data_IF_214692169319
#
_entry.id   IF_214692169319
#
_cell.length_a   1.000
_cell.length_b   1.000
_cell.length_c   1.000
_cell.angle_alpha   90.00
_cell.angle_beta   90.00
_cell.angle_gamma   90.00
#
_symmetry.space_group_name_H-M   'P 1'
#
loop_
_entity.id
_entity.type
_entity.pdbx_description
1 polymer ?
#
# COMPACT_ATOMS: atom_id res chain seq x y z
N UNK A 1 25.69 3.59 10.53
CA UNK A 1 24.57 3.65 8.63
C UNK A 1 23.62 3.18 8.22
N UNK A 2 22.43 3.68 8.22
CA UNK A 2 21.30 3.04 7.38
C UNK A 2 22.09 2.45 5.66
N UNK A 3 22.03 1.91 5.42
CA UNK A 3 22.34 0.92 4.51
C UNK A 3 21.57 1.61 2.82
N UNK A 4 20.14 1.75 3.31
CA UNK A 4 19.04 2.26 2.38
C UNK A 4 19.74 3.94 1.95
N UNK A 5 20.26 4.66 2.78
CA UNK A 5 20.75 5.84 2.14
C UNK A 5 21.37 6.05 0.92
N UNK A 6 22.30 4.87 0.36
CA UNK A 6 23.25 4.88 -0.16
C UNK A 6 22.60 5.03 -1.47
N UNK A 7 22.88 6.19 -2.29
CA UNK A 7 22.24 6.74 -3.86
C UNK A 7 22.54 5.59 -4.71
N UNK A 8 23.62 4.69 -4.62
CA UNK A 8 24.09 3.46 -5.16
C UNK A 8 22.92 2.43 -5.00
N UNK A 9 22.69 1.73 -4.00
CA UNK A 9 21.01 1.18 -3.58
C UNK A 9 20.12 1.38 -4.10
N UNK A 10 19.80 2.71 -3.93
CA UNK A 10 18.45 3.54 -4.55
C UNK A 10 18.34 3.09 -6.10
N UNK A 11 19.71 3.73 -6.54
CA UNK A 11 19.38 3.23 -8.23
C UNK A 11 19.27 1.88 -8.66
N UNK A 12 19.72 0.84 -7.93
CA UNK A 12 19.53 -0.37 -8.04
C UNK A 12 18.16 -1.03 -7.65
N UNK A 13 17.44 -0.41 -6.64
CA UNK A 13 15.65 -0.53 -6.31
C UNK A 13 15.33 0.41 -7.69
N UNK A 14 15.28 1.36 -7.99
CA UNK A 14 14.65 1.58 -9.89
C UNK A 14 14.93 0.63 -10.66
N UNK A 15 16.10 0.13 -10.89
CA UNK A 15 16.69 -0.52 -11.76
C UNK A 15 15.79 -1.92 -11.67
N UNK A 16 15.68 -2.42 -10.76
CA UNK A 16 15.00 -3.65 -10.07
C UNK A 16 13.26 -3.01 -10.77
N UNK A 17 13.11 -2.03 -10.24
CA UNK A 17 11.61 -1.95 -10.41
C UNK A 17 11.22 -1.81 -11.47
N UNK A 18 12.43 -1.18 -12.44
CA UNK A 18 12.07 -0.83 -14.05
C UNK A 18 11.67 -2.31 -14.70
N UNK A 19 12.61 -3.03 -14.40
CA UNK A 19 12.68 -4.70 -14.65
C UNK A 19 11.47 -5.61 -14.11
N UNK A 20 10.60 -5.05 -13.93
CA UNK A 20 9.49 -5.73 -13.00
C UNK A 20 9.97 -6.98 -11.93
N UNK A 21 11.18 -6.27 -11.33
CA UNK A 21 11.51 -7.80 -10.42
C UNK A 21 11.85 -8.94 -11.07
N UNK A 22 12.28 -8.53 -12.38
CA UNK A 22 12.51 -10.53 -12.93
C UNK A 22 14.00 -10.49 -12.27
N UNK A 23 14.58 -10.07 -12.01
CA UNK A 23 15.97 -10.56 -11.34
C UNK A 23 15.80 -11.08 -9.73
N UNK A 24 14.39 -11.27 -9.61
CA UNK A 24 13.62 -11.81 -8.01
C UNK A 24 13.14 -12.72 -7.96
N UNK A 25 12.64 -13.57 -9.35
CA UNK A 25 12.07 -14.63 -9.45
C UNK A 25 11.96 -15.75 -8.52
N UNK A 26 10.91 -16.68 -7.41
CA UNK A 26 11.13 -17.10 -6.73
C UNK A 26 11.10 -16.56 -5.73
N UNK A 27 11.56 -15.18 -5.25
CA UNK A 27 12.25 -14.72 -4.14
C UNK A 27 10.48 -14.15 -3.60
N UNK A 28 10.86 -14.75 -2.20
CA UNK A 28 9.99 -14.43 -0.95
C UNK A 28 9.98 -12.69 -0.07
N UNK A 29 9.72 -11.66 -0.44
CA UNK A 29 10.34 -11.03 0.64
C UNK A 29 9.41 -10.72 1.46
N UNK A 30 9.52 -10.84 3.09
CA UNK A 30 8.83 -10.06 3.83
C UNK A 30 9.94 -9.11 4.96
N UNK A 31 8.61 -7.65 4.75
CA UNK A 31 9.34 -6.88 5.49
C UNK A 31 8.28 -6.21 6.72
N UNK A 32 8.81 -5.62 7.92
CA UNK A 32 7.88 -5.18 8.78
C UNK A 32 8.62 -3.62 8.82
N UNK A 33 7.74 -2.81 8.74
CA UNK A 33 7.90 -1.08 8.72
C UNK A 33 7.70 -0.55 9.90
N UNK A 34 8.50 0.25 10.46
CA UNK A 34 8.29 0.91 11.93
C UNK A 34 7.41 2.16 11.23
N UNK A 35 6.38 2.58 11.38
CA UNK A 35 6.28 4.44 10.68
C UNK A 35 6.30 5.05 12.45
N UNK A 36 6.40 5.62 12.68
CA UNK A 36 6.87 6.32 13.51
C UNK A 36 5.61 7.64 13.68
N UNK A 37 4.88 7.90 14.75
CA UNK A 37 4.01 8.92 15.08
C UNK A 37 4.11 10.44 14.22
N UNK A 38 5.37 10.61 14.40
CA UNK A 38 6.16 12.01 13.65
C UNK A 38 5.72 11.82 11.80
N UNK A 39 6.41 10.57 11.45
CA UNK A 39 6.27 10.30 9.87
C UNK A 39 5.19 9.93 9.62
N UNK A 40 4.20 9.43 10.13
CA UNK A 40 2.66 9.46 10.41
C UNK A 40 1.80 10.45 10.02
N UNK A 41 2.49 11.51 11.17
CA UNK A 41 1.84 13.11 10.63
C UNK A 41 2.25 13.51 9.40
N UNK A 42 3.91 13.74 9.67
CA UNK A 42 4.30 14.53 8.35
C UNK A 42 3.17 13.96 7.15
N UNK A 43 3.22 12.50 6.60
CA UNK A 43 2.18 12.28 5.85
C UNK A 43 1.02 12.73 5.51
N UNK A 44 0.35 12.53 6.80
CA UNK A 44 -1.05 12.98 7.00
C UNK A 44 -1.46 14.21 6.91
N UNK A 45 -0.55 14.95 7.05
CA UNK A 45 -0.32 16.72 6.42
C UNK A 45 -0.32 16.87 5.24
N UNK A 46 0.33 15.85 4.60
CA UNK A 46 1.05 16.07 3.31
C UNK A 46 -0.28 15.89 2.31
N UNK A 47 -1.07 14.91 2.80
CA UNK A 47 -2.40 14.11 1.95
C UNK A 47 -3.21 14.71 2.47
N UNK A 48 -3.57 15.87 3.62
CA UNK A 48 -4.46 17.14 3.49
C UNK A 48 -4.81 18.01 2.39
N UNK A 49 -5.97 18.40 1.05
CA UNK A 49 -6.00 18.94 0.00
C UNK A 49 -6.24 20.37 0.93
N UNK A 50 -5.21 21.37 0.26
CA UNK A 50 -5.33 22.65 0.56
C UNK A 50 -6.82 23.39 0.76
N UNK A 51 -7.53 22.19 -0.35
CA UNK A 51 -9.37 22.92 -0.18
C UNK A 51 -10.02 22.31 0.63
N UNK A 52 -9.82 21.35 1.43
CA UNK A 52 -10.05 20.70 2.60
C UNK A 52 -11.10 21.63 3.71
N UNK A 53 -11.82 21.11 4.03
CA UNK A 53 -12.61 21.82 5.16
C UNK A 53 -11.58 21.73 6.85
N UNK A 54 -10.29 20.30 6.27
CA UNK A 54 -9.91 20.72 7.75
C UNK A 54 -8.32 21.02 7.73
N UNK A 55 -7.88 22.05 8.41
CA UNK A 55 -6.37 22.75 8.46
C UNK A 55 -5.46 22.00 9.05
N UNK A 56 -5.46 21.21 10.08
CA UNK A 56 -4.89 20.22 10.73
C UNK A 56 -5.32 18.86 10.87
N UNK A 57 -4.53 17.76 10.58
CA UNK A 57 -4.46 16.22 11.15
C UNK A 57 -3.43 15.84 12.10
N UNK A 58 -3.79 14.80 13.00
CA UNK A 58 -2.90 14.30 14.01
C UNK A 58 -3.55 13.23 14.08
N UNK A 59 -2.55 12.20 13.87
CA UNK A 59 -2.77 10.82 13.92
C UNK A 59 -1.88 10.44 15.21
N UNK A 60 -2.36 9.52 16.45
CA UNK A 60 -1.37 9.01 17.45
C UNK A 60 -1.72 7.74 17.77
N UNK A 61 -1.22 6.78 17.10
CA UNK A 61 -1.31 5.37 18.01
C UNK A 61 -1.04 4.87 18.97
N UNK A 62 -2.04 3.78 19.14
CA UNK A 62 -2.08 3.10 20.28
C UNK A 62 -2.04 1.72 20.66
N UNK A 63 -1.81 1.82 21.63
CA UNK A 63 -1.69 0.05 21.80
C UNK A 63 -3.05 -0.99 21.48
N UNK A 64 -3.16 -2.14 20.87
CA UNK A 64 -4.31 -2.38 20.95
C UNK A 64 -5.08 -2.11 19.53
N UNK A 65 -4.29 -2.27 18.32
CA UNK A 65 -4.68 -1.74 17.04
C UNK A 65 -6.10 -0.26 16.53
N UNK A 66 -5.90 0.56 18.06
CA UNK A 66 -6.14 2.03 18.17
C UNK A 66 -5.63 3.11 17.78
N UNK A 67 -6.39 4.28 16.86
CA UNK A 67 -5.36 5.12 16.75
C UNK A 67 -6.10 6.48 17.24
N UNK A 68 -6.14 7.30 17.53
CA UNK A 68 -6.65 8.40 17.67
C UNK A 68 -5.95 9.59 17.05
N UNK A 69 -7.45 10.21 16.36
CA UNK A 69 -7.47 11.31 15.04
C UNK A 69 -7.95 12.35 15.87
N UNK A 70 -6.90 13.50 15.62
CA UNK A 70 -7.39 14.96 16.18
C UNK A 70 -7.15 15.88 14.87
N UNK A 71 -8.69 16.66 14.59
CA UNK A 71 -8.86 17.41 13.60
C UNK A 71 -9.35 18.81 13.71
N UNK A 72 -8.45 19.64 13.21
CA UNK A 72 -9.14 21.12 13.26
C UNK A 72 -9.76 21.29 11.58
N UNK A 73 -10.81 22.04 11.79
CA UNK A 73 -11.85 22.78 11.05
C UNK A 73 -10.87 24.05 10.62
N UNK A 74 -10.58 24.32 9.20
CA UNK A 74 -10.17 25.49 8.62
C UNK A 74 -10.81 26.69 8.44
N UNK A 75 -12.25 26.57 8.53
CA UNK A 75 -13.18 27.60 8.20
C UNK A 75 -13.91 28.43 9.58
N UNK A 76 -13.69 27.45 10.84
CA UNK A 76 -13.82 27.71 12.18
C UNK A 76 -12.95 27.44 13.26
N UNK A 77 -11.95 28.91 13.09
CA UNK A 77 -11.21 28.71 14.20
C UNK A 77 -11.33 28.72 15.79
N UNK A 78 -12.83 28.96 15.88
CA UNK A 78 -13.68 29.17 17.20
C UNK A 78 -13.86 27.62 17.52
N UNK A 79 -13.87 27.18 16.86
CA UNK A 79 -14.38 25.42 17.35
C UNK A 79 -13.54 24.32 17.77
N UNK A 80 -13.62 23.88 18.66
CA UNK A 80 -13.21 23.26 19.26
C UNK A 80 -12.02 21.81 18.24
N UNK A 81 -10.77 21.54 18.79
CA UNK A 81 -10.27 20.40 17.61
C UNK A 81 -11.52 19.06 18.00
N UNK A 82 -11.70 18.31 16.77
CA UNK A 82 -12.55 17.51 17.30
C UNK A 82 -11.75 15.92 17.52
N UNK A 83 -11.66 14.77 18.38
CA UNK A 83 -11.21 13.75 18.73
C UNK A 83 -11.95 12.90 18.42
N UNK A 84 -11.56 11.64 17.39
CA UNK A 84 -12.15 10.75 16.95
C UNK A 84 -11.03 9.06 17.18
N UNK A 85 -11.70 8.65 18.01
CA UNK A 85 -10.71 7.17 18.51
C UNK A 85 -11.26 6.42 17.49
N UNK A 86 -10.32 5.52 17.13
CA UNK A 86 -10.62 4.56 15.98
C UNK A 86 -9.66 3.36 16.02
N UNK A 87 -10.53 2.01 15.95
CA UNK A 87 -9.95 0.94 15.83
C UNK A 87 -10.14 -0.43 14.69
N UNK A 88 -8.91 -0.66 14.90
CA UNK A 88 -8.40 -1.92 13.11
C UNK A 88 -9.36 -2.91 13.28
N UNK A 89 -10.68 -3.47 13.18
CA UNK A 89 -11.47 -4.15 12.89
C UNK A 89 -11.01 -5.79 11.95
N UNK A 90 -10.81 -5.06 11.01
CA UNK A 90 -10.38 -6.05 9.98
C UNK A 90 -9.22 -5.44 9.39
N UNK A 91 -8.31 -6.43 9.42
CA UNK A 91 -7.26 -6.11 8.15
C UNK A 91 -7.78 -6.78 6.81
N UNK A 92 -6.80 -5.95 5.62
CA UNK A 92 -7.02 -6.11 4.05
C UNK A 92 -6.60 -7.40 4.25
N UNK A 93 -7.75 -8.26 2.86
CA UNK A 93 -7.14 -9.18 2.36
C UNK A 93 -7.10 -9.02 0.92
N UNK A 94 -5.78 -8.60 0.27
CA UNK A 94 -5.56 -8.37 -0.95
C UNK A 94 -6.40 -9.16 -2.06
N UNK A 95 -6.52 -9.10 -3.10
CA UNK A 95 -7.15 -7.68 -3.45
C UNK A 95 -8.35 -7.47 -3.05
N UNK A 96 -9.24 -8.79 -2.52
CA UNK A 96 -10.80 -8.70 -2.32
C UNK A 96 -11.18 -7.93 -1.70
N UNK A 97 -10.94 -7.49 -0.25
CA UNK A 97 -11.12 -6.87 0.76
C UNK A 97 -10.39 -5.32 1.51
N UNK A 98 -11.06 -4.98 1.28
CA UNK A 98 -10.51 -3.24 2.45
C UNK A 98 -10.15 -3.83 3.84
N UNK A 99 -9.38 -2.97 4.36
CA UNK A 99 -9.31 -2.95 5.92
C UNK A 99 -10.30 -1.78 6.37
N UNK A 100 -10.57 -2.33 7.44
CA UNK A 100 -11.76 -1.66 8.42
C UNK A 100 -11.19 -1.04 9.33
N UNK A 101 -11.54 -0.18 9.46
CA UNK A 101 -11.45 0.82 10.75
C UNK A 101 -12.73 1.49 11.41
N UNK A 102 -13.10 0.82 12.58
CA UNK A 102 -14.20 1.37 13.66
C UNK A 102 -14.09 2.38 14.37
N UNK A 103 -15.02 3.49 13.75
CA UNK A 103 -14.92 4.67 15.20
C UNK A 103 -15.77 4.19 16.53
N UNK A 104 -14.68 4.16 17.63
CA UNK A 104 -14.84 3.30 18.76
C UNK A 104 -15.91 5.12 19.58
N UNK A 105 -15.51 6.11 19.55
CA UNK A 105 -16.17 7.58 20.09
C UNK A 105 -15.87 8.44 18.85
N UNK A 106 -16.54 9.34 19.20
CA UNK A 106 -16.13 10.72 18.53
C UNK A 106 -16.61 12.20 18.92
N UNK A 107 -16.03 12.24 20.55
CA UNK A 107 -16.65 13.66 21.37
C UNK A 107 -16.17 14.64 20.32
N UNK A 108 -17.09 15.35 20.16
CA UNK A 108 -17.31 16.66 19.58
C UNK A 108 -17.49 16.71 17.69
N UNK A 109 -17.90 15.61 17.55
CA UNK A 109 -19.08 15.44 16.21
C UNK A 109 -20.04 15.76 15.98
N UNK A 110 -21.25 15.23 17.23
CA UNK A 110 -22.47 15.72 17.60
C UNK A 110 -22.48 17.20 17.49
N UNK A 111 -21.51 17.92 17.58
CA UNK A 111 -21.77 19.33 17.30
C UNK A 111 -21.29 20.19 16.13
N UNK A 112 -21.21 19.04 15.49
CA UNK A 112 -20.71 19.18 13.83
C UNK A 112 -21.82 18.47 12.77
N UNK A 113 -22.94 17.25 13.80
CA UNK A 113 -23.86 17.44 12.39
C UNK A 113 -24.98 18.19 12.50
N UNK A 114 -25.02 18.89 13.80
CA UNK A 114 -26.44 20.55 13.39
C UNK A 114 -25.81 21.14 12.37
N UNK A 115 -24.61 20.93 11.77
CA UNK A 115 -24.52 21.55 10.29
C UNK A 115 -24.50 20.42 8.96
N UNK A 116 -25.37 20.55 8.24
CA UNK A 116 -25.69 20.02 6.92
C UNK A 116 -24.37 19.51 6.43
N UNK A 117 -22.96 18.97 7.38
CA UNK A 117 -21.75 18.69 6.74
C UNK A 117 -21.61 17.41 6.19
N UNK A 118 -21.68 17.00 4.63
CA UNK A 118 -21.91 15.50 4.26
C UNK A 118 -19.74 15.28 4.64
N UNK A 119 -20.06 14.56 6.02
CA UNK A 119 -18.68 14.08 6.30
C UNK A 119 -17.84 13.40 5.10
N UNK A 120 -18.90 12.15 3.96
CA UNK A 120 -18.59 11.01 2.97
C UNK A 120 -17.72 12.53 2.07
N UNK A 121 -17.88 13.97 1.87
CA UNK A 121 -17.45 14.71 0.85
C UNK A 121 -16.36 14.62 1.13
N UNK A 122 -15.38 14.66 2.62
CA UNK A 122 -14.10 15.08 3.28
C UNK A 122 -13.30 13.93 3.35
N UNK A 123 -13.60 13.05 2.83
CA UNK A 123 -12.73 11.88 3.02
C UNK A 123 -11.70 11.40 1.90
N UNK A 124 -10.88 11.36 2.09
CA UNK A 124 -9.79 11.23 0.73
C UNK A 124 -10.52 9.85 -0.10
N UNK A 125 -10.10 9.86 -1.45
CA UNK A 125 -10.25 8.74 -2.40
C UNK A 125 -9.70 7.17 -1.79
N UNK A 126 -10.42 6.88 -1.94
CA UNK A 126 -10.36 4.94 -1.62
C UNK A 126 -10.72 4.90 0.51
N UNK A 127 -11.39 6.17 0.69
CA UNK A 127 -11.62 5.67 2.06
C UNK A 127 -13.32 5.92 1.89
N UNK A 128 -14.21 5.10 2.36
CA UNK A 128 -15.59 4.92 2.43
C UNK A 128 -15.88 4.63 3.87
N UNK A 129 -16.70 6.03 3.79
CA UNK A 129 -17.58 5.75 5.32
C UNK A 129 -18.89 5.23 5.50
N UNK A 130 -18.85 3.75 6.31
CA UNK A 130 -20.17 2.85 6.22
C UNK A 130 -20.43 2.88 7.45
N UNK A 131 -21.64 3.28 8.10
CA UNK A 131 -22.71 3.64 9.51
C UNK A 131 -21.12 4.29 10.12
N UNK A 132 -20.58 3.55 11.03
CA UNK A 132 -19.29 3.52 11.89
C UNK A 132 -18.26 3.05 11.66
N UNK A 133 -17.76 2.66 9.99
CA UNK A 133 -16.40 1.91 9.78
C UNK A 133 -16.26 2.70 8.21
N UNK A 134 -14.95 2.95 8.75
CA UNK A 134 -13.60 3.48 7.74
C UNK A 134 -13.51 2.14 6.66
N UNK A 135 -13.98 2.13 5.67
CA UNK A 135 -13.35 0.98 4.41
C UNK A 135 -12.40 1.75 3.95
N UNK A 136 -10.96 0.84 3.81
CA UNK A 136 -9.81 1.78 3.13
C UNK A 136 -9.44 0.65 2.57
N UNK A 137 -9.99 1.34 1.09
CA UNK A 137 -9.24 0.46 -0.46
C UNK A 137 -7.68 0.09 -0.62
N UNK A 138 -7.10 -0.21 0.46
CA UNK A 138 -5.52 -0.30 0.33
C UNK A 138 -5.10 -0.60 -1.26
N UNK A 139 -5.96 -1.35 -2.28
CA UNK A 139 -5.49 -1.26 -3.46
C UNK A 139 -5.42 -0.06 -4.45
N UNK A 140 -7.02 0.82 -3.87
CA UNK A 140 -6.65 2.04 -4.54
C UNK A 140 -5.79 2.77 -4.32
N UNK A 141 -5.89 3.00 -3.03
CA UNK A 141 -4.45 3.66 -2.36
C UNK A 141 -2.77 3.88 -2.88
N UNK A 142 -2.92 2.64 -3.35
CA UNK A 142 -1.68 1.86 -4.15
C UNK A 142 -1.50 2.20 -5.20
N UNK A 143 -2.13 1.65 -5.93
CA UNK A 143 -2.32 2.54 -7.26
C UNK A 143 -2.30 3.93 -7.60
N UNK A 144 -3.15 4.56 -6.78
CA UNK A 144 -3.02 5.92 -6.76
C UNK A 144 -1.50 6.97 -6.17
N UNK A 145 -0.71 6.37 -5.50
CA UNK A 145 0.57 6.55 -5.13
C UNK A 145 1.40 6.11 -6.46
N UNK A 146 0.53 5.18 -7.54
CA UNK A 146 1.86 4.74 -8.89
C UNK A 146 2.76 3.48 -8.44
N UNK A 147 2.22 2.51 -6.99
CA UNK A 147 2.67 1.39 -6.57
C UNK A 147 1.59 0.13 -7.55
N UNK A 148 1.09 0.34 -7.87
CA UNK A 148 -0.22 -0.58 -8.43
C UNK A 148 0.55 -1.65 -9.27
N UNK A 149 1.61 -1.84 -9.71
CA UNK A 149 2.51 -2.96 -10.47
C UNK A 149 2.89 -3.72 -8.72
N UNK A 150 3.29 -3.20 -8.12
CA UNK A 150 3.41 -4.37 -6.75
C UNK A 150 2.22 -5.23 -6.71
N UNK A 151 1.21 -4.41 -6.57
CA UNK A 151 -0.34 -5.72 -6.38
C UNK A 151 -0.42 -7.35 -6.78
N UNK A 152 0.45 -7.56 -7.81
CA UNK A 152 0.85 -9.20 -8.52
C UNK A 152 1.29 -9.39 -7.28
N UNK A 153 2.38 -9.03 -7.05
CA UNK A 153 3.50 -9.68 -5.86
C UNK A 153 2.96 -9.41 -4.80
N UNK A 154 1.73 -9.11 -4.37
CA UNK A 154 1.49 -9.12 -2.80
C UNK A 154 1.09 -9.98 -2.57
N UNK A 155 1.55 -10.29 -1.45
CA UNK A 155 0.71 -11.79 -0.78
C UNK A 155 -0.21 -11.34 0.33
N UNK A 156 0.33 -10.31 1.35
CA UNK A 156 0.00 -9.65 2.12
C UNK A 156 0.24 -8.62 2.69
N UNK A 157 -0.31 -7.61 3.16
CA UNK A 157 -0.50 -6.25 3.72
C UNK A 157 -1.31 -6.48 5.85
N UNK A 158 -0.30 -6.06 6.48
CA UNK A 158 -1.09 -6.09 7.66
C UNK A 158 -0.61 -4.54 8.03
N UNK A 159 -1.49 -4.43 9.32
CA UNK A 159 -1.91 -3.17 9.82
C UNK A 159 -1.56 -2.71 11.24
N UNK A 160 -0.97 -2.98 12.08
CA UNK A 160 -0.99 -2.79 13.37
C UNK A 160 -0.49 -1.56 14.19
N UNK A 161 -0.97 -1.59 15.89
CA UNK A 161 -0.33 -0.31 16.19
C UNK A 161 0.28 -0.36 17.84
N UNK A 162 1.24 -0.06 17.71
CA UNK A 162 1.95 -0.11 19.10
C UNK A 162 1.40 1.53 19.54
N UNK A 163 2.07 1.91 20.65
CA UNK A 163 2.38 3.51 21.27
C UNK A 163 3.39 3.83 20.83
N UNK A 164 3.02 4.88 20.06
CA UNK A 164 3.80 6.21 19.49
C UNK A 164 4.12 5.69 17.59
N UNK A 165 3.54 4.60 17.16
CA UNK A 165 3.63 4.27 16.10
C UNK A 165 3.08 2.99 15.32
N UNK A 166 3.11 3.28 13.94
CA UNK A 166 2.29 1.86 13.74
C UNK A 166 3.12 1.41 12.45
N UNK A 167 2.61 -0.29 12.41
CA UNK A 167 3.95 -1.52 12.45
C UNK A 167 3.04 -1.79 10.97
N UNK A 168 3.53 -1.91 9.43
CA UNK A 168 3.36 -2.35 8.20
C UNK A 168 4.09 -3.42 8.34
N UNK A 169 3.42 -4.46 8.06
CA UNK A 169 3.79 -5.97 7.83
C UNK A 169 3.57 -6.17 6.38
N UNK A 170 4.46 -6.24 5.34
CA UNK A 170 4.11 -6.63 4.29
C UNK A 170 4.77 -8.06 3.64
N UNK A 171 3.98 -8.45 3.10
CA UNK A 171 4.84 -10.19 2.18
C UNK A 171 4.44 -9.63 1.11
N UNK A 172 5.89 -10.24 0.16
CA UNK A 172 5.80 -10.25 -1.18
C UNK A 172 6.09 -11.35 -1.97
N UNK A 173 5.82 -12.13 -2.78
CA UNK A 173 6.37 -13.05 -3.80
C UNK A 173 6.51 -12.65 -5.09
N UNK A 174 7.80 -13.03 -5.46
CA UNK A 174 8.09 -12.64 -7.19
C UNK A 174 7.44 -14.32 -7.84
N UNK A 175 6.99 -14.48 -8.40
CA UNK A 175 6.12 -15.52 -9.30
C UNK A 175 7.90 -15.90 -10.33
N UNK A 176 8.47 -17.39 -9.86
CA UNK A 176 9.07 -17.46 -11.16
C UNK A 176 8.21 -17.59 -12.46
N UNK A 177 9.06 -17.07 -13.11
CA UNK A 177 8.20 -17.13 -14.39
C UNK A 177 8.21 -18.95 -15.24
N UNK A 178 6.45 -19.79 -15.32
CA UNK A 178 6.52 -20.99 -15.38
C UNK A 178 6.73 -20.85 -17.01
N UNK A 179 8.09 -20.71 -17.61
CA UNK A 179 8.18 -20.41 -18.73
C UNK A 179 9.69 -20.44 -19.24
N UNK A 180 10.20 -21.13 -19.13
CA UNK A 180 11.53 -21.69 -20.35
C UNK A 180 11.86 -23.15 -19.95
N UNK A 181 11.15 -24.01 -19.54
CA UNK A 181 11.53 -25.41 -19.16
C UNK A 181 10.84 -26.36 -20.16
N UNK A 182 9.76 -25.69 -21.36
CA UNK A 182 8.88 -26.00 -22.33
C UNK A 182 9.73 -26.12 -23.80
N UNK A 183 10.61 -25.52 -23.89
CA UNK A 183 11.24 -24.99 -24.86
C UNK A 183 12.13 -25.52 -25.43
N UNK A 184 13.38 -26.71 -24.68
CA UNK A 184 14.55 -27.12 -25.15
C UNK A 184 14.05 -29.04 -24.86
N UNK A 185 12.97 -29.24 -25.05
CA UNK A 185 12.86 -30.45 -25.85
C UNK A 185 12.54 -30.39 -27.26
N UNK A 186 14.09 -30.60 -27.92
CA UNK A 186 13.85 -31.98 -28.91
C UNK A 186 13.77 -31.19 -30.84
N UNK A 187 15.26 -30.56 -31.19
CA UNK A 187 14.77 -30.55 -32.79
C UNK A 187 16.05 -31.37 -33.16
N UNK A 188 16.20 -33.18 -32.87
CA UNK A 188 16.89 -33.46 -33.71
C UNK A 188 17.59 -33.30 -34.81
N UNK A 189 19.51 -33.16 -34.89
CA UNK A 189 19.52 -32.63 -35.55
C UNK A 189 19.60 -34.15 -37.05
N UNK A 190 18.95 -34.00 -38.03
CA UNK A 190 19.17 -34.81 -38.93
C UNK A 190 19.46 -33.79 -40.48
N UNK A 191 21.13 -33.95 -40.54
CA UNK A 191 21.77 -34.99 -41.01
C UNK A 191 21.90 -34.97 -42.38
N UNK A 192 22.60 -33.72 -42.73
CA UNK A 192 22.61 -34.18 -44.22
C UNK A 192 23.97 -34.78 -44.20
N UNK A 193 23.52 -35.98 -44.95
CA UNK A 193 24.65 -36.65 -46.15
C UNK A 193 24.74 -36.81 -47.28
N UNK A 194 25.15 -35.72 -48.02
CA UNK A 194 25.73 -35.60 -49.16
C UNK A 194 25.96 -37.38 -49.80
N UNK A 195 25.24 -37.61 -51.24
CA UNK A 195 26.47 -38.35 -51.78
C UNK A 195 25.78 -38.06 -53.22
N UNK A 196 27.12 -37.72 -53.64
CA UNK A 196 28.03 -37.61 -55.28
C UNK A 196 27.28 -38.53 -56.05
N UNK A 197 27.07 -37.85 -57.55
CA UNK A 197 27.87 -37.86 -58.62
C UNK A 197 28.30 -39.25 -58.59
N UNK A 198 28.09 -40.56 -59.84
CA UNK A 198 29.11 -41.47 -60.88
C UNK A 198 27.66 -41.90 -61.37
N UNK A 199 27.21 -42.06 -62.89
CA UNK A 199 28.41 -41.85 -63.84
C UNK A 199 28.48 -43.15 -64.49
N UNK A 200 27.96 -43.19 -66.16
CA UNK A 200 27.89 -43.50 -67.36
C UNK A 200 27.38 -45.14 -67.16
N UNK A 201 26.64 -45.70 -68.13
CA UNK A 201 26.59 -45.81 -69.40
C UNK A 201 25.22 -46.19 -70.07
#
# INVERSE_FOLDING_TARGET
EPVLTDPRVLHLIDGLRASHLSGLEGARISASIPVSERLLNELASAFVPAEAPVREVSVHPRAGNRLGVRARVARAAFLPPVTINLEIERQAILPDSPLVVRILTAPGLVSLLGVAFPLAAMLPPGIILQDQRLLVDVRALLERQGYGELLPYLESIRVTTEPGRLLVDVALHVRARDGDAAGSLHRPAGGGEDRRDEGDV
#
